data_IF_371664091834
#
_entry.id   IF_371664091834
#
_cell.length_a   1.000
_cell.length_b   1.000
_cell.length_c   1.000
_cell.angle_alpha   90.00
_cell.angle_beta   90.00
_cell.angle_gamma   90.00
#
_symmetry.space_group_name_H-M   'P 1'
#
loop_
_entity.id
_entity.type
_entity.pdbx_description
1 polymer ?
#
# COMPACT_ATOMS: atom_id res chain seq x y z
N UNK A 1 -21.27 15.40 -12.22
CA UNK A 1 -20.46 16.21 -12.47
C UNK A 1 -19.73 15.74 -12.78
N UNK A 2 -19.30 17.22 -14.03
CA UNK A 2 -18.29 17.00 -15.50
C UNK A 2 -16.81 16.61 -14.95
N UNK A 3 -16.15 15.43 -15.51
CA UNK A 3 -15.22 14.76 -15.01
C UNK A 3 -13.90 15.91 -15.64
N UNK A 4 -14.02 16.87 -16.52
CA UNK A 4 -13.58 18.07 -17.60
C UNK A 4 -12.25 18.91 -16.36
N UNK A 5 -12.50 18.35 -15.17
CA UNK A 5 -11.83 19.47 -14.03
C UNK A 5 -10.46 18.65 -13.96
N UNK A 6 -10.36 17.28 -14.65
CA UNK A 6 -9.22 17.02 -14.41
C UNK A 6 -8.41 17.42 -15.37
N UNK A 7 -9.08 17.67 -16.86
CA UNK A 7 -8.15 18.49 -17.84
C UNK A 7 -8.19 19.98 -17.66
N UNK A 8 -8.71 20.60 -16.70
CA UNK A 8 -9.04 22.27 -16.58
C UNK A 8 -8.32 22.85 -15.95
N UNK A 9 -8.33 22.32 -14.65
CA UNK A 9 -8.01 22.29 -13.52
C UNK A 9 -6.33 23.17 -13.56
N UNK A 10 -5.68 23.86 -12.99
CA UNK A 10 -4.21 24.12 -12.92
C UNK A 10 -3.87 22.72 -12.18
N UNK A 11 -2.42 22.92 -12.66
CA UNK A 11 -2.05 21.50 -12.15
C UNK A 11 -1.45 21.25 -10.37
N UNK A 12 -0.69 22.26 -10.13
CA UNK A 12 -0.66 22.10 -8.86
C UNK A 12 -2.17 22.12 -7.71
N UNK A 13 -2.94 22.80 -7.84
CA UNK A 13 -3.82 22.73 -7.08
C UNK A 13 -4.93 21.58 -7.24
N UNK A 14 -4.88 20.79 -8.73
CA UNK A 14 -5.46 19.93 -8.77
C UNK A 14 -4.55 18.83 -8.01
N UNK A 15 -3.02 18.55 -8.52
CA UNK A 15 -2.14 17.10 -7.90
C UNK A 15 -2.99 17.32 -5.54
N UNK A 16 -2.54 18.39 -5.31
CA UNK A 16 -2.98 18.73 -4.03
C UNK A 16 -3.99 18.58 -3.62
N UNK A 17 -5.57 18.93 -4.69
CA UNK A 17 -6.97 18.38 -4.11
C UNK A 17 -6.81 17.10 -4.00
N UNK A 18 -6.36 16.24 -5.28
CA UNK A 18 -6.58 14.82 -5.28
C UNK A 18 -5.96 14.06 -4.15
N UNK A 19 -4.54 14.18 -4.20
CA UNK A 19 -3.54 13.66 -3.45
C UNK A 19 -3.40 14.31 -1.69
N UNK A 20 -4.13 15.52 -1.34
CA UNK A 20 -4.53 15.45 0.05
C UNK A 20 -5.07 14.53 0.94
N UNK A 21 -6.48 14.48 0.35
CA UNK A 21 -7.27 13.30 1.17
C UNK A 21 -6.96 12.24 1.31
N UNK A 22 -5.72 11.30 -0.10
CA UNK A 22 -5.84 9.93 0.58
C UNK A 22 -4.12 10.04 1.07
N UNK A 23 -3.53 11.56 1.42
CA UNK A 23 -2.54 11.39 2.46
C UNK A 23 -3.06 11.38 3.60
N UNK A 24 -4.25 11.96 4.09
CA UNK A 24 -4.82 11.93 5.13
C UNK A 24 -5.34 10.47 5.37
N UNK A 25 -6.32 9.75 4.61
CA UNK A 25 -6.59 8.15 4.44
C UNK A 25 -5.35 7.42 5.30
N UNK A 26 -4.44 7.51 4.59
CA UNK A 26 -3.02 6.88 4.60
C UNK A 26 -2.65 7.04 6.28
N UNK A 27 -2.47 7.94 6.66
CA UNK A 27 -2.14 8.77 8.08
C UNK A 27 -2.99 8.28 9.19
N UNK A 28 -4.95 8.31 8.92
CA UNK A 28 -5.67 7.54 9.77
C UNK A 28 -5.20 6.20 9.46
N UNK A 29 -5.16 5.54 8.48
CA UNK A 29 -4.89 3.63 8.17
C UNK A 29 -3.90 3.41 9.07
N UNK A 30 -2.27 4.02 9.33
CA UNK A 30 -1.66 3.93 10.08
C UNK A 30 -2.04 3.77 11.51
N UNK A 31 -2.23 5.21 11.90
CA UNK A 31 -3.21 5.10 13.37
C UNK A 31 -4.12 4.06 13.55
N UNK A 32 -4.89 3.73 12.52
CA UNK A 32 -5.64 2.35 12.88
C UNK A 32 -4.68 1.11 13.54
N UNK A 33 -3.87 0.64 12.42
CA UNK A 33 -3.06 0.00 12.63
C UNK A 33 -2.17 -0.20 13.73
N UNK A 34 -1.51 1.28 14.84
CA UNK A 34 -1.10 0.77 15.93
C UNK A 34 -2.28 0.75 16.87
N UNK A 35 -3.46 1.16 16.86
CA UNK A 35 -4.14 1.28 17.60
C UNK A 35 -4.71 -0.37 18.14
N UNK A 36 -4.77 -1.34 16.36
CA UNK A 36 -5.32 -2.20 16.84
C UNK A 36 -4.61 -3.20 17.45
N UNK A 37 -3.11 -3.01 17.14
CA UNK A 37 -2.02 -4.00 17.66
C UNK A 37 -1.67 -3.57 19.28
N UNK A 38 -2.38 -2.27 20.00
CA UNK A 38 -1.95 -1.98 20.99
C UNK A 38 -3.20 -2.71 21.82
N UNK A 39 -4.50 -2.87 21.21
CA UNK A 39 -5.17 -3.55 21.80
C UNK A 39 -5.12 -5.29 22.03
N UNK A 40 -4.33 -5.64 20.96
CA UNK A 40 -3.91 -6.86 20.60
C UNK A 40 -2.71 -7.38 22.01
N UNK A 41 -2.15 -6.26 22.08
CA UNK A 41 -1.04 -6.50 22.62
C UNK A 41 -1.58 -6.65 24.51
N UNK A 42 -2.64 -6.05 24.70
CA UNK A 42 -3.65 -6.12 26.44
C UNK A 42 -3.84 -7.63 26.44
N UNK A 43 -4.35 -8.09 25.07
CA UNK A 43 -4.85 -9.32 25.44
C UNK A 43 -3.88 -10.88 26.11
N UNK A 44 -2.49 -10.53 25.19
CA UNK A 44 -1.47 -11.72 25.77
C UNK A 44 -0.20 -11.21 24.87
N UNK A 45 0.81 -11.58 25.41
CA UNK A 45 2.07 -12.06 24.01
C UNK A 45 2.17 -13.23 23.01
N UNK A 46 1.20 -14.15 23.14
CA UNK A 46 0.84 -14.69 22.59
C UNK A 46 -0.01 -14.38 21.63
N UNK A 47 -1.13 -14.00 21.51
CA UNK A 47 -2.01 -12.81 20.62
C UNK A 47 -1.33 -12.20 20.00
N UNK A 48 -0.62 -11.19 20.29
CA UNK A 48 0.50 -10.57 19.43
C UNK A 48 1.54 -11.08 18.62
N UNK A 49 2.17 -12.64 18.89
CA UNK A 49 2.59 -13.34 18.32
C UNK A 49 2.01 -13.52 17.21
N UNK A 50 0.59 -14.71 18.19
CA UNK A 50 -0.34 -15.21 16.84
C UNK A 50 -0.69 -14.16 15.49
N UNK A 51 -1.22 -12.41 15.60
CA UNK A 51 -1.28 -11.83 14.78
C UNK A 51 -0.47 -11.53 14.00
N UNK A 52 0.96 -11.41 14.65
CA UNK A 52 2.29 -11.23 13.53
C UNK A 52 2.21 -12.29 13.33
N UNK A 53 2.32 -13.57 12.82
CA UNK A 53 2.22 -14.71 11.66
C UNK A 53 1.05 -14.85 10.95
N UNK A 54 0.11 -14.27 11.29
CA UNK A 54 -1.43 -14.18 10.46
C UNK A 54 -0.97 -12.93 9.37
N UNK A 55 0.01 -12.13 9.86
CA UNK A 55 -0.39 -10.80 8.93
C UNK A 55 0.26 -11.06 7.64
N UNK A 56 1.50 -12.11 7.40
CA UNK A 56 2.15 -11.88 5.94
C UNK A 56 0.58 -12.29 5.04
N UNK A 57 -0.04 -13.45 5.35
CA UNK A 57 -1.49 -13.61 4.52
C UNK A 57 -2.23 -12.69 4.60
N UNK A 58 -2.66 -11.90 5.27
CA UNK A 58 -3.21 -10.56 5.47
C UNK A 58 -2.77 -10.19 4.30
N UNK A 59 -1.56 -9.63 4.29
CA UNK A 59 -0.88 -8.88 3.51
C UNK A 59 -0.46 -9.01 2.12
N UNK A 60 -1.03 -10.50 1.70
CA UNK A 60 -0.71 -10.67 0.33
C UNK A 60 -1.93 -10.69 -0.23
N UNK A 61 -3.07 -10.98 0.79
CA UNK A 61 -4.84 -10.62 0.25
C UNK A 61 -4.84 -9.12 -0.15
N UNK A 62 -4.24 -8.19 0.49
CA UNK A 62 -4.51 -6.91 0.83
C UNK A 62 -3.58 -6.24 -0.41
N UNK A 63 -2.58 -6.86 -0.83
CA UNK A 63 -1.57 -6.90 -1.95
C UNK A 63 -2.19 -6.84 -3.54
N UNK A 64 -3.09 -7.87 -3.71
CA UNK A 64 -3.97 -8.46 -4.93
C UNK A 64 -5.00 -7.41 -4.97
N UNK A 65 -6.00 -7.25 -3.73
CA UNK A 65 -7.04 -6.48 -3.61
C UNK A 65 -6.20 -5.17 -4.09
N UNK A 66 -5.54 -4.21 -4.11
CA UNK A 66 -5.15 -3.41 -4.23
C UNK A 66 -4.33 -3.04 -5.38
N UNK A 67 -3.50 -4.14 -5.50
CA UNK A 67 -2.88 -4.43 -7.23
C UNK A 67 -4.08 -4.51 -8.58
N UNK A 68 -5.05 -4.72 -8.22
CA UNK A 68 -6.14 -5.32 -9.11
C UNK A 68 -6.65 -4.14 -9.41
N UNK A 69 -7.10 -3.38 -8.07
CA UNK A 69 -7.63 -2.18 -7.50
C UNK A 69 -7.14 -0.89 -8.65
N UNK A 70 -5.59 -1.00 -8.66
CA UNK A 70 -4.67 -0.10 -9.32
C UNK A 70 -5.31 -0.36 -10.71
N UNK A 71 -5.30 -1.46 -11.36
CA UNK A 71 -5.39 -1.51 -12.77
C UNK A 71 -6.95 -1.14 -13.21
N UNK A 72 -8.03 -1.55 -12.34
CA UNK A 72 -9.17 -0.54 -12.20
C UNK A 72 -9.03 0.70 -12.90
N UNK A 73 -8.87 1.35 -11.87
CA UNK A 73 -8.50 2.58 -11.53
C UNK A 73 -7.45 2.95 -13.05
N UNK A 74 -6.93 2.57 -13.41
CA UNK A 74 -6.08 3.23 -14.20
C UNK A 74 -6.75 3.08 -15.87
N UNK A 75 -7.51 1.98 -16.21
CA UNK A 75 -8.31 1.40 -16.49
C UNK A 75 -9.56 2.27 -17.25
N UNK A 76 -10.34 2.34 -15.98
CA UNK A 76 -11.44 3.40 -15.59
C UNK A 76 -11.05 5.26 -16.56
N UNK A 77 -10.27 5.43 -15.84
CA UNK A 77 -9.80 6.78 -15.85
C UNK A 77 -9.11 7.32 -17.29
N UNK A 78 -8.35 6.17 -17.91
CA UNK A 78 -8.30 6.14 -19.22
C UNK A 78 -9.43 6.20 -20.17
N UNK A 79 -10.58 5.05 -20.08
CA UNK A 79 -11.47 5.55 -21.05
C UNK A 79 -12.60 6.43 -20.91
N UNK A 80 -12.64 6.88 -19.57
CA UNK A 80 -13.27 8.40 -19.23
C UNK A 80 -12.67 9.51 -20.00
N UNK A 81 -11.13 9.82 -20.02
CA UNK A 81 -10.47 10.62 -20.55
C UNK A 81 -10.76 10.84 -22.00
N UNK A 82 -10.43 9.22 -22.44
CA UNK A 82 -10.73 9.20 -23.87
C UNK A 82 -12.35 8.91 -24.25
N UNK A 83 -13.24 9.52 -23.99
CA UNK A 83 -14.40 9.49 -23.94
C UNK A 83 -15.29 8.48 -24.29
N UNK A 84 -14.22 7.00 -24.21
CA UNK A 84 -15.23 5.87 -24.29
C UNK A 84 -15.98 5.03 -22.75
N UNK A 85 -17.47 6.14 -23.11
CA UNK A 85 -18.24 5.45 -21.83
C UNK A 85 -18.14 4.17 -21.27
N UNK A 86 -18.47 3.38 -22.65
CA UNK A 86 -18.72 2.41 -22.72
C UNK A 86 -17.74 0.73 -21.90
N UNK A 87 -16.36 1.45 -22.45
CA UNK A 87 -15.38 0.51 -21.89
C UNK A 87 -15.09 0.94 -20.82
N UNK A 88 -15.29 2.01 -20.38
CA UNK A 88 -15.31 2.99 -18.74
C UNK A 88 -16.53 1.86 -17.86
N UNK A 89 -17.34 1.65 -18.36
CA UNK A 89 -18.58 0.73 -17.62
C UNK A 89 -17.82 -0.75 -18.04
N UNK A 90 -17.71 -1.09 -18.60
CA UNK A 90 -17.43 -2.68 -18.96
C UNK A 90 -16.14 -2.79 -17.52
N UNK A 91 -14.99 -1.78 -17.63
CA UNK A 91 -13.97 -1.88 -16.92
C UNK A 91 -14.21 -2.31 -15.43
N UNK A 92 -15.12 -1.26 -14.88
CA UNK A 92 -15.95 -1.35 -13.72
C UNK A 92 -16.98 -3.06 -13.27
N UNK A 93 -17.67 -2.53 -13.95
CA UNK A 93 -18.60 -3.95 -13.57
C UNK A 93 -17.92 -5.48 -13.34
N UNK A 94 -16.88 -5.57 -14.79
CA UNK A 94 -16.07 -6.67 -14.69
C UNK A 94 -15.16 -6.92 -13.81
N UNK A 95 -14.52 -5.75 -13.66
CA UNK A 95 -13.64 -5.53 -12.55
C UNK A 95 -13.89 -5.46 -11.18
N UNK A 96 -15.05 -5.47 -10.34
CA UNK A 96 -16.15 -5.71 -9.67
C UNK A 96 -16.66 -6.98 -9.41
N UNK A 97 -16.54 -7.79 -10.59
CA UNK A 97 -17.00 -9.14 -10.73
C UNK A 97 -15.90 -10.31 -10.34
N UNK A 98 -14.81 -9.69 -10.71
CA UNK A 98 -13.45 -10.25 -10.96
C UNK A 98 -13.47 -10.40 -9.26
N UNK A 99 -12.88 -9.20 -8.76
CA UNK A 99 -12.43 -8.68 -7.49
C UNK A 99 -13.63 -9.68 -6.65
N UNK A 100 -14.76 -10.31 -6.42
CA UNK A 100 -15.74 -11.23 -5.83
C UNK A 100 -15.31 -12.48 -5.93
N UNK A 101 -14.60 -12.54 -7.27
CA UNK A 101 -14.29 -14.10 -7.29
C UNK A 101 -12.67 -13.99 -6.28
N UNK A 102 -11.58 -13.38 -7.16
CA UNK A 102 -10.72 -13.22 -6.21
C UNK A 102 -10.90 -12.98 -4.64
N UNK A 103 -11.92 -12.57 -3.86
CA UNK A 103 -11.89 -12.34 -2.69
C UNK A 103 -12.66 -13.95 -2.50
N UNK A 104 -13.39 -14.89 -3.11
CA UNK A 104 -13.69 -16.15 -2.65
C UNK A 104 -12.65 -17.31 -2.92
N UNK A 105 -11.58 -16.71 -3.83
CA UNK A 105 -10.60 -17.63 -4.09
C UNK A 105 -9.51 -17.62 -2.61
N UNK A 106 -9.35 -16.39 -2.50
CA UNK A 106 -8.47 -15.84 -1.22
C UNK A 106 -8.81 -16.59 -0.45
N UNK A 107 -10.14 -16.28 -0.02
CA UNK A 107 -11.13 -17.07 1.20
C UNK A 107 -10.59 -18.07 1.49
N UNK A 108 -10.96 -18.96 0.71
CA UNK A 108 -10.59 -20.53 0.38
C UNK A 108 -9.31 -20.84 0.97
N UNK A 109 -8.34 -20.31 0.19
CA UNK A 109 -6.98 -20.22 0.20
C UNK A 109 -6.53 -20.39 1.30
N UNK A 110 -6.71 -18.94 1.64
CA UNK A 110 -5.77 -18.27 2.76
C UNK A 110 -6.75 -19.41 4.16
N UNK A 111 -7.93 -19.41 4.25
CA UNK A 111 -8.65 -20.31 5.80
C UNK A 111 -7.50 -21.94 5.26
N UNK A 112 -7.60 -22.78 4.40
CA UNK A 112 -7.13 -23.40 4.19
C UNK A 112 -6.07 -24.16 4.33
N UNK A 113 -5.24 -22.82 3.71
CA UNK A 113 -3.62 -22.96 3.99
C UNK A 113 -3.21 -22.80 5.27
N UNK A 114 -3.76 -21.82 5.97
CA UNK A 114 -3.81 -20.76 7.26
C UNK A 114 -3.06 -21.94 8.51
N UNK A 115 -3.90 -23.57 8.79
CA UNK A 115 -3.26 -24.26 9.52
C UNK A 115 -1.80 -24.62 9.41
N UNK A 116 -1.50 -24.97 7.98
CA UNK A 116 -0.12 -25.10 7.18
C UNK A 116 0.60 -24.44 7.53
N UNK A 117 0.58 -23.16 7.31
CA UNK A 117 1.60 -21.71 7.34
C UNK A 117 1.56 -21.52 8.78
N UNK A 118 0.87 -21.37 9.58
CA UNK A 118 1.37 -21.43 11.17
C UNK A 118 2.13 -22.66 12.08
N UNK A 119 1.74 -23.89 11.69
CA UNK A 119 2.84 -24.80 11.94
C UNK A 119 4.12 -24.77 11.58
N UNK A 120 4.13 -23.79 10.34
CA UNK A 120 5.79 -23.73 9.76
C UNK A 120 6.72 -23.23 10.16
N UNK A 121 6.03 -22.01 11.76
CA UNK A 121 6.90 -21.08 12.25
C UNK A 121 6.93 -21.70 13.84
N UNK A 122 5.55 -22.05 14.33
CA UNK A 122 5.57 -22.53 15.79
C UNK A 122 4.62 -23.29 15.95
N UNK A 123 5.53 -24.45 16.97
CA UNK A 123 5.05 -25.64 17.70
C UNK A 123 3.76 -25.32 18.60
N UNK A 124 3.89 -24.05 19.13
CA UNK A 124 2.67 -23.64 20.52
C UNK A 124 1.22 -24.23 20.03
N UNK A 125 0.59 -24.40 20.09
CA UNK A 125 -1.13 -25.05 20.14
C UNK A 125 -1.51 -23.92 20.28
N UNK A 126 -1.21 -22.91 21.90
CA UNK A 126 -2.18 -21.75 22.25
C UNK A 126 -1.76 -20.73 21.17
N UNK A 127 -0.55 -20.63 20.24
CA UNK A 127 -0.56 -19.58 18.86
C UNK A 127 -0.93 -19.95 18.12
N UNK A 128 -1.02 -21.12 17.89
CA UNK A 128 -1.76 -21.61 16.56
C UNK A 128 -3.18 -21.67 16.83
N UNK A 129 -3.97 -21.83 17.59
CA UNK A 129 -5.43 -22.21 18.07
C UNK A 129 -5.59 -20.70 18.22
N UNK A 130 -5.51 -19.34 18.85
CA UNK A 130 -5.54 -18.01 18.32
C UNK A 130 -5.43 -17.43 17.51
N UNK A 131 -4.21 -17.81 16.53
CA UNK A 131 -3.54 -17.61 14.80
C UNK A 131 -5.05 -17.59 14.11
N UNK A 132 -5.72 -19.51 14.19
CA UNK A 132 -6.49 -19.79 13.63
C UNK A 132 -8.15 -19.27 13.87
N UNK A 133 -7.85 -18.68 15.28
CA UNK A 133 -9.50 -18.58 15.60
C UNK A 133 -9.62 -16.45 15.03
N UNK A 134 -8.01 -15.97 14.95
CA UNK A 134 -8.38 -14.64 14.33
C UNK A 134 -8.87 -14.76 12.46
N UNK A 135 -7.75 -15.69 12.35
CA UNK A 135 -7.86 -15.39 10.76
C UNK A 135 -9.41 -16.29 9.90
N UNK A 136 -9.59 -16.89 10.90
CA UNK A 136 -10.85 -17.55 10.38
C UNK A 136 -12.20 -16.92 10.25
N UNK A 137 -12.02 -16.04 11.23
CA UNK A 137 -13.19 -15.01 11.19
C UNK A 137 -12.56 -13.58 10.69
N UNK A 138 -11.33 -13.58 9.82
CA UNK A 138 -11.00 -11.85 8.99
C UNK A 138 -11.37 -12.43 7.57
N UNK A 139 -10.98 -13.34 7.42
CA UNK A 139 -10.56 -13.87 6.01
C UNK A 139 -12.18 -14.53 5.36
N UNK A 140 -13.53 -14.40 6.27
CA UNK A 140 -14.86 -14.54 6.25
C UNK A 140 -14.94 -13.09 5.24
N UNK A 141 -14.32 -12.26 5.53
CA UNK A 141 -14.82 -10.65 5.25
C UNK A 141 -13.60 -10.91 3.70
N UNK A 142 -12.99 -11.36 3.50
CA UNK A 142 -12.01 -11.43 2.32
C UNK A 142 -13.23 -10.47 1.12
N UNK A 143 -14.41 -11.32 0.71
CA UNK A 143 -15.22 -10.60 -0.72
C UNK A 143 -15.60 -8.97 -0.45
N UNK A 144 -15.91 -8.53 1.44
CA UNK A 144 -16.56 -7.05 1.53
C UNK A 144 -15.25 -6.60 1.14
N UNK A 145 -14.07 -6.82 1.87
CA UNK A 145 -12.36 -6.01 1.84
C UNK A 145 -11.93 -6.20 0.24
N UNK A 146 -12.37 -6.63 -0.38
CA UNK A 146 -12.28 -6.80 -1.93
C UNK A 146 -13.38 -5.93 -2.66
N UNK A 147 -14.62 -5.88 -2.62
CA UNK A 147 -15.14 -5.13 -2.97
C UNK A 147 -15.24 -3.43 -2.72
N UNK A 148 -14.76 -3.08 -1.13
CA UNK A 148 -14.29 -2.21 -0.44
C UNK A 148 -13.51 -1.54 -1.48
N UNK A 149 -12.35 -2.29 -1.43
CA UNK A 149 -10.84 -1.83 -2.33
C UNK A 149 -11.47 -1.21 -3.88
N UNK A 150 -12.05 -2.03 -4.09
CA UNK A 150 -12.52 -2.15 -5.43
C UNK A 150 -13.49 -0.58 -5.99
N UNK A 151 -14.25 -0.24 -5.26
CA UNK A 151 -15.10 0.41 -5.00
C UNK A 151 -14.43 2.10 -4.90
N UNK A 152 -13.28 1.75 -3.56
CA UNK A 152 -12.32 2.81 -3.60
C UNK A 152 -11.83 3.23 -5.13
N UNK A 153 -11.70 2.26 -5.51
CA UNK A 153 -10.47 2.20 -6.58
C UNK A 153 -11.10 3.44 -7.82
N UNK A 154 -12.85 2.82 -7.59
CA UNK A 154 -13.56 3.02 -9.03
C UNK A 154 -13.93 4.84 -8.23
N UNK A 155 -14.09 5.05 -7.42
CA UNK A 155 -14.45 6.40 -6.67
C UNK A 155 -13.41 7.59 -7.21
N UNK A 156 -12.06 7.01 -6.79
CA UNK A 156 -11.03 7.72 -7.29
C UNK A 156 -10.27 7.56 -9.04
N UNK A 157 -10.84 6.79 -9.25
CA UNK A 157 -11.03 6.97 -10.98
C UNK A 157 -11.92 8.03 -11.63
N UNK A 158 -13.08 8.56 -11.19
CA UNK A 158 -13.91 9.71 -11.51
C UNK A 158 -13.65 10.55 -10.32
N UNK A 159 -12.64 10.95 -9.76
CA UNK A 159 -12.26 12.08 -9.09
C UNK A 159 -12.66 12.04 -7.93
N UNK A 160 -12.98 11.18 -7.17
CA UNK A 160 -13.88 11.91 -5.69
C UNK A 160 -13.27 11.15 -4.81
N UNK A 161 -12.21 11.65 -4.19
CA UNK A 161 -11.30 11.26 -3.76
C UNK A 161 -11.67 11.88 -2.42
N UNK A 162 -12.36 12.77 -2.33
CA UNK A 162 -12.82 13.07 -0.44
C UNK A 162 -13.93 11.70 -0.21
N UNK A 163 -14.56 11.31 -1.17
CA UNK A 163 -15.59 10.33 -1.09
C UNK A 163 -14.60 9.07 -0.32
N UNK A 164 -13.65 8.07 -1.14
CA UNK A 164 -12.69 7.58 -0.42
C UNK A 164 -12.41 7.79 0.64
N UNK A 165 -11.72 9.24 0.85
CA UNK A 165 -11.26 8.99 2.36
C UNK A 165 -11.75 9.04 3.53
N UNK A 166 -13.33 9.74 3.39
CA UNK A 166 -14.55 9.60 4.01
C UNK A 166 -15.14 8.55 4.69
N UNK A 167 -15.46 7.41 3.24
CA UNK A 167 -15.46 6.14 3.69
C UNK A 167 -14.44 5.34 4.53
N UNK A 168 -13.68 5.48 4.03
CA UNK A 168 -12.20 4.80 4.51
C UNK A 168 -12.14 5.24 6.35
N UNK A 169 -12.59 6.55 6.29
CA UNK A 169 -12.08 6.64 7.70
C UNK A 169 -13.54 6.65 8.98
N UNK A 170 -14.78 6.44 8.07
CA UNK A 170 -15.94 5.65 8.76
C UNK A 170 -15.20 4.32 9.41
N UNK A 171 -14.38 3.32 8.30
CA UNK A 171 -14.39 2.05 8.55
C UNK A 171 -12.99 2.29 9.62
N UNK A 172 -12.28 3.12 9.70
CA UNK A 172 -11.01 3.03 10.55
C UNK A 172 -11.53 3.40 12.00
N UNK A 173 -11.94 4.42 11.67
CA UNK A 173 -12.58 5.09 13.36
C UNK A 173 -13.67 4.02 13.99
N UNK A 174 -14.74 3.37 13.52
CA UNK A 174 -15.21 2.59 13.78
C UNK A 174 -14.40 0.64 14.47
N UNK A 175 -13.93 0.55 14.19
CA UNK A 175 -12.61 -0.40 13.81
C UNK A 175 -12.06 -0.22 15.15
N UNK A 176 -11.52 1.30 15.59
CA UNK A 176 -10.61 1.44 16.73
C UNK A 176 -11.80 1.62 17.81
N UNK A 177 -13.10 2.09 17.47
CA UNK A 177 -13.99 1.80 18.62
C UNK A 177 -14.50 0.74 19.03
N UNK A 178 -14.65 -0.34 17.92
CA UNK A 178 -15.33 -1.61 18.17
C UNK A 178 -13.77 -2.57 18.74
N UNK A 179 -12.80 -2.49 18.83
CA UNK A 179 -11.86 -3.34 19.04
C UNK A 179 -11.59 -3.11 20.73
N UNK A 180 -11.57 -1.92 21.28
CA UNK A 180 -11.77 -2.61 22.90
C UNK A 180 -13.55 -2.74 23.32
N UNK A 181 -14.37 -2.72 22.71
CA UNK A 181 -15.56 -2.94 23.38
C UNK A 181 -15.39 -4.72 23.11
N UNK A 182 -14.96 -5.26 21.89
CA UNK A 182 -15.20 -6.73 21.31
C UNK A 182 -14.20 -7.48 22.17
N UNK A 183 -12.93 -7.08 22.41
CA UNK A 183 -11.69 -7.57 22.62
C UNK A 183 -12.70 -7.93 24.45
N UNK A 184 -12.52 -7.27 24.92
CA UNK A 184 -12.60 -6.82 26.40
C UNK A 184 -14.40 -7.04 27.21
N UNK A 185 -15.05 -6.82 25.79
CA UNK A 185 -16.43 -7.11 26.37
C UNK A 185 -16.79 -5.76 27.44
N UNK A 186 -17.02 -5.06 26.87
CA UNK A 186 -17.18 -3.68 27.29
C UNK A 186 -18.69 -3.10 26.76
N UNK A 187 -19.89 -2.46 27.91
CA UNK A 187 -20.85 -2.60 27.37
C UNK A 187 -21.90 -3.89 27.35
N UNK A 188 -22.42 -3.84 25.86
CA UNK A 188 -23.52 -4.88 25.43
C UNK A 188 -22.63 -5.85 24.68
N UNK A 189 -21.33 -6.07 24.35
CA UNK A 189 -20.43 -6.61 23.60
C UNK A 189 -20.35 -7.74 24.61
N UNK A 190 -20.17 -9.28 24.36
CA UNK A 190 -19.75 -10.13 24.93
C UNK A 190 -17.89 -10.14 25.28
N UNK A 191 -17.04 -10.73 26.06
CA UNK A 191 -15.62 -10.58 26.34
C UNK A 191 -15.15 -11.75 24.91
N UNK A 192 -14.92 -11.22 23.99
CA UNK A 192 -14.32 -12.16 22.71
C UNK A 192 -12.70 -12.27 22.55
N UNK A 193 -12.22 -11.56 23.23
CA UNK A 193 -10.15 -11.53 22.88
C UNK A 193 -9.98 -11.45 21.62
N UNK A 194 -9.31 -12.43 20.37
CA UNK A 194 -8.69 -12.35 19.52
C UNK A 194 -10.19 -12.78 18.57
N UNK A 195 -11.23 -13.39 18.56
CA UNK A 195 -12.33 -13.27 18.15
C UNK A 195 -12.70 -11.89 17.69
N UNK A 196 -12.78 -10.77 19.09
CA UNK A 196 -13.67 -9.61 18.82
C UNK A 196 -12.42 -8.72 18.30
N UNK A 197 -11.06 -8.92 17.92
CA UNK A 197 -10.34 -8.03 16.82
C UNK A 197 -10.49 -8.36 15.94
N UNK A 198 -10.55 -9.57 15.09
CA UNK A 198 -11.08 -9.88 13.59
C UNK A 198 -12.60 -9.50 13.34
N UNK A 199 -13.55 -9.57 14.34
CA UNK A 199 -14.72 -9.18 14.04
C UNK A 199 -14.83 -7.82 14.09
N UNK A 200 -14.13 -6.94 14.87
CA UNK A 200 -14.16 -5.59 14.67
C UNK A 200 -13.25 -5.26 13.26
N UNK A 201 -12.17 -5.60 12.91
CA UNK A 201 -11.72 -5.30 11.81
C UNK A 201 -12.49 -5.87 10.22
N UNK A 202 -13.44 -6.73 10.15
CA UNK A 202 -14.44 -6.99 9.52
C UNK A 202 -15.50 -6.18 9.51
N UNK A 203 -16.00 -5.49 10.94
CA UNK A 203 -16.88 -4.46 10.60
C UNK A 203 -17.09 -3.62 10.42
N UNK A 204 -15.83 -3.05 10.61
CA UNK A 204 -14.63 -1.70 10.01
C UNK A 204 -14.83 -1.89 8.25
N UNK A 205 -14.62 -3.16 7.93
CA UNK A 205 -14.62 -3.30 6.70
C UNK A 205 -16.22 -3.19 5.57
N UNK A 206 -17.04 -3.71 6.38
CA UNK A 206 -18.13 -3.59 6.10
C UNK A 206 -19.01 -2.41 6.11
N UNK A 207 -18.29 -1.31 7.12
CA UNK A 207 -19.15 -0.30 7.42
C UNK A 207 -18.34 0.40 5.68
N UNK A 208 -17.24 0.61 5.97
CA UNK A 208 -16.72 0.86 5.15
C UNK A 208 -16.95 0.96 3.04
N UNK A 209 -17.38 -0.44 3.21
CA UNK A 209 -17.98 -0.44 1.83
C UNK A 209 -19.69 -0.08 2.08
N UNK A 210 -20.26 -0.15 2.75
CA UNK A 210 -21.57 0.42 3.37
C UNK A 210 -21.63 1.86 2.93
N UNK A 211 -20.88 2.21 3.45
CA UNK A 211 -20.63 3.96 3.16
C UNK A 211 -20.66 4.16 1.85
N UNK A 212 -19.35 3.66 1.22
CA UNK A 212 -19.31 3.61 -0.81
C UNK A 212 -20.43 3.46 -1.51
N UNK A 213 -21.56 2.60 -1.27
CA UNK A 213 -22.80 1.98 -1.31
C UNK A 213 -23.57 3.33 -0.88
N UNK A 214 -24.09 3.79 0.28
CA UNK A 214 -24.29 4.72 0.18
C UNK A 214 -24.25 5.92 -0.58
N UNK A 215 -22.78 6.29 -0.99
CA UNK A 215 -22.55 7.49 -2.28
C UNK A 215 -22.83 7.17 -3.69
N UNK A 216 -22.76 5.93 -3.88
CA UNK A 216 -23.23 5.59 -4.69
C UNK A 216 -24.96 5.50 -5.30
N UNK A 217 -26.03 5.35 -4.38
CA UNK A 217 -26.84 5.55 -4.08
C UNK A 217 -27.55 7.01 -4.19
N UNK A 218 -27.03 7.60 -2.74
CA UNK A 218 -27.37 9.53 -3.25
C UNK A 218 -26.45 10.17 -4.35
N UNK A 219 -25.53 10.00 -4.51
CA UNK A 219 -24.17 10.61 -5.42
C UNK A 219 -24.09 10.04 -6.39
N UNK A 220 -25.03 9.30 -7.75
CA UNK A 220 -24.54 8.39 -8.36
C UNK A 220 -23.39 8.81 -9.20
N UNK A 221 -22.39 7.76 -9.39
CA UNK A 221 -21.17 7.73 -10.17
C UNK A 221 -21.33 7.97 -11.32
N UNK A 222 -20.77 8.56 -12.30
CA UNK A 222 -21.08 8.46 -13.75
C UNK A 222 -20.34 7.39 -14.46
N UNK A 223 -20.71 6.39 -14.25
CA UNK A 223 -20.64 5.00 -14.42
C UNK A 223 -21.68 3.96 -14.14
N UNK A 224 -22.33 2.85 -15.18
CA UNK A 224 -23.21 2.29 -15.64
C UNK A 224 -23.06 0.65 -14.98
N UNK A 225 -23.43 0.51 -13.81
CA UNK A 225 -23.59 -0.55 -13.04
C UNK A 225 -24.39 -1.50 -13.36
N UNK A 226 -24.43 -1.69 -14.85
CA UNK A 226 -25.77 -2.76 -15.54
C UNK A 226 -25.00 -4.46 -15.85
N UNK A 227 -25.87 -4.99 -15.78
CA UNK A 227 -25.58 -6.28 -16.07
C UNK A 227 -24.60 -6.65 -17.43
N UNK A 228 -25.93 -6.12 -18.32
CA UNK A 228 -25.18 -5.56 -19.32
C UNK A 228 -23.49 -5.18 -20.12
N UNK A 229 -23.20 -4.57 -19.50
CA UNK A 229 -21.73 -4.19 -18.85
C UNK A 229 -20.59 -5.45 -18.31
N UNK A 230 -20.85 -6.45 -18.44
CA UNK A 230 -20.03 -7.31 -17.77
C UNK A 230 -19.69 -8.05 -18.88
N UNK A 231 -18.61 -7.76 -19.29
CA UNK A 231 -17.75 -8.15 -20.64
C UNK A 231 -16.33 -9.05 -19.85
N UNK A 232 -16.16 -10.22 -20.98
CA UNK A 232 -14.79 -11.25 -20.48
C UNK A 232 -14.11 -10.82 -21.86
N UNK A 233 -14.03 -10.12 -22.36
CA UNK A 233 -13.39 -9.87 -23.45
C UNK A 233 -11.77 -9.89 -23.17
N UNK A 234 -10.61 -10.60 -23.91
CA UNK A 234 -9.74 -10.94 -24.02
C UNK A 234 -8.63 -9.34 -23.39
N UNK A 235 -9.00 -8.53 -24.30
CA UNK A 235 -8.35 -7.24 -24.33
C UNK A 235 -8.71 -6.63 -22.96
N UNK A 236 -9.80 -6.50 -22.38
CA UNK A 236 -9.77 -6.03 -21.23
C UNK A 236 -9.62 -6.98 -20.02
N UNK A 237 -9.73 -8.30 -19.78
CA UNK A 237 -9.17 -8.78 -18.97
C UNK A 237 -7.34 -8.97 -18.91
N UNK A 238 -6.52 -8.87 -20.02
CA UNK A 238 -5.39 -8.80 -20.49
C UNK A 238 -4.82 -7.52 -19.87
N UNK A 239 -5.53 -6.60 -20.40
CA UNK A 239 -5.39 -4.66 -19.36
C UNK A 239 -5.31 -5.04 -18.19
N UNK A 240 -6.55 -5.58 -17.31
CA UNK A 240 -6.65 -5.60 -16.11
C UNK A 240 -5.34 -6.51 -15.69
N UNK A 241 -5.15 -7.58 -15.76
CA UNK A 241 -4.01 -8.15 -15.19
C UNK A 241 -2.13 -8.06 -15.89
N UNK A 242 -2.69 -7.45 -16.66
CA UNK A 242 -1.02 -6.98 -16.92
C UNK A 242 -0.52 -5.43 -16.18
N UNK A 243 -1.52 -5.12 -15.60
CA UNK A 243 -1.38 -3.67 -14.59
C UNK A 243 -1.51 -4.39 -13.24
N UNK A 244 -2.22 -5.20 -12.89
CA UNK A 244 -2.91 -5.55 -11.35
C UNK A 244 -1.69 -6.64 -10.96
N UNK A 245 -1.48 -7.95 -11.50
CA UNK A 245 -0.58 -8.57 -11.19
C UNK A 245 0.89 -7.60 -10.76
N UNK A 246 1.41 -6.90 -11.91
CA UNK A 246 2.94 -6.18 -11.57
C UNK A 246 2.45 -5.29 -10.23
N UNK A 247 1.29 -4.80 -10.14
CA UNK A 247 1.03 -3.80 -8.92
C UNK A 247 1.00 -4.88 -7.64
N UNK A 248 0.74 -5.77 -7.65
CA UNK A 248 0.11 -6.67 -6.83
C UNK A 248 1.52 -7.04 -5.92
N UNK A 249 2.85 -7.59 -6.95
CA UNK A 249 4.09 -8.04 -6.50
C UNK A 249 4.86 -7.29 -6.01
N UNK A 250 4.71 -5.60 -6.68
CA UNK A 250 5.31 -4.57 -6.68
C UNK A 250 5.17 -4.15 -4.88
N UNK A 251 4.03 -4.19 -4.38
CA UNK A 251 3.53 -4.39 -2.95
C UNK A 251 4.40 -5.50 -2.09
N UNK A 252 4.69 -6.63 -2.66
CA UNK A 252 4.94 -7.68 -2.31
C UNK A 252 7.04 -8.08 -1.83
N UNK A 253 7.24 -6.87 -2.93
CA UNK A 253 8.59 -6.80 -2.83
C UNK A 253 9.50 -6.80 -1.55
N UNK A 254 9.55 -5.40 -1.28
CA UNK A 254 9.81 -4.94 0.14
C UNK A 254 9.68 -5.45 1.04
N UNK A 255 8.84 -6.68 1.47
CA UNK A 255 8.72 -7.78 2.46
C UNK A 255 9.64 -8.75 2.29
N UNK A 256 9.86 -9.39 1.08
CA UNK A 256 11.37 -9.97 0.19
C UNK A 256 12.71 -9.74 0.76
N UNK A 257 13.06 -8.06 0.02
CA UNK A 257 14.22 -7.20 0.57
C UNK A 257 14.64 -7.53 2.35
N UNK A 258 13.52 -6.99 2.95
CA UNK A 258 13.87 -6.72 4.13
C UNK A 258 14.00 -8.00 5.04
N UNK A 259 13.58 -9.35 4.63
CA UNK A 259 13.69 -10.68 4.90
C UNK A 259 14.98 -11.37 4.74
N UNK A 260 15.93 -10.96 3.44
CA UNK A 260 16.88 -11.18 3.29
C UNK A 260 18.02 -9.90 3.76
N UNK A 261 17.73 -8.77 4.08
CA UNK A 261 18.45 -7.86 4.97
C UNK A 261 19.16 -8.27 6.18
N UNK A 262 18.01 -8.75 6.91
CA UNK A 262 17.46 -9.10 8.29
C UNK A 262 18.59 -10.51 7.93
N UNK A 263 18.30 -11.51 6.87
CA UNK A 263 19.34 -12.89 7.16
C UNK A 263 20.97 -12.18 6.68
N UNK A 264 21.11 -11.22 6.05
CA UNK A 264 22.48 -10.88 6.00
C UNK A 264 23.33 -9.55 7.54
N UNK A 265 21.98 -9.22 8.37
CA UNK A 265 22.53 -8.66 9.44
C UNK A 265 22.48 -9.30 10.83
N UNK A 266 21.79 -10.66 10.84
CA UNK A 266 21.69 -11.41 11.74
C UNK A 266 23.30 -11.98 11.74
N UNK A 267 24.06 -12.33 10.91
CA UNK A 267 25.69 -12.60 11.03
C UNK A 267 26.34 -11.73 11.88
N UNK A 268 25.84 -10.74 11.87
CA UNK A 268 26.54 -9.49 12.62
C UNK A 268 26.18 -9.39 14.30
N UNK A 269 24.77 -8.95 14.50
CA UNK A 269 24.43 -9.07 15.56
C UNK A 269 22.52 -8.42 15.55
N UNK A 270 22.36 -8.94 16.53
CA UNK A 270 20.94 -8.87 16.73
C UNK A 270 20.26 -6.73 16.66
N UNK A 271 21.10 -6.46 17.35
CA UNK A 271 20.80 -5.01 17.58
C UNK A 271 20.86 -4.42 16.19
N UNK A 272 21.44 -4.71 14.97
CA UNK A 272 21.44 -4.29 13.48
C UNK A 272 20.18 -4.38 13.19
N UNK A 273 19.54 -6.10 13.08
CA UNK A 273 18.02 -6.29 12.84
C UNK A 273 16.94 -5.15 13.35
N UNK A 274 17.25 -5.20 14.79
CA UNK A 274 16.34 -4.27 15.63
C UNK A 274 16.21 -2.93 15.32
N UNK A 275 17.60 -2.15 14.76
CA UNK A 275 17.85 -0.87 13.60
C UNK A 275 16.92 -1.24 12.64
N UNK A 276 17.35 -1.86 12.05
CA UNK A 276 16.72 -2.08 10.22
C UNK A 276 15.38 -1.90 10.71
N UNK A 277 14.40 -2.87 11.85
CA UNK A 277 12.96 -2.80 12.28
C UNK A 277 12.69 -1.36 11.97
N UNK A 278 13.40 -0.92 13.41
CA UNK A 278 12.73 0.31 13.79
C UNK A 278 13.05 1.63 12.58
N UNK A 279 14.01 1.48 11.32
CA UNK A 279 14.37 2.23 10.35
C UNK A 279 13.15 1.95 9.69
N UNK A 280 12.92 0.78 9.28
CA UNK A 280 11.11 0.56 8.38
C UNK A 280 10.01 0.93 8.90
N UNK A 281 9.94 1.13 10.67
CA UNK A 281 8.89 1.62 11.25
C UNK A 281 8.84 3.18 10.73
N UNK A 282 9.86 4.14 10.74
CA UNK A 282 9.90 5.13 10.31
C UNK A 282 9.62 5.95 8.64
N UNK A 283 10.55 5.09 8.22
CA UNK A 283 9.84 4.95 7.09
C UNK A 283 8.90 4.79 6.16
N UNK A 284 8.06 4.21 6.87
CA UNK A 284 7.04 3.78 6.57
C UNK A 284 6.01 5.40 6.55
N UNK A 285 6.29 5.78 8.12
CA UNK A 285 5.42 7.67 8.38
C UNK A 285 6.01 8.30 7.24
N UNK A 286 7.39 8.49 6.49
CA UNK A 286 8.11 9.40 5.95
C UNK A 286 7.25 9.08 4.31
N UNK A 287 7.19 7.80 4.05
CA UNK A 287 7.04 7.23 2.55
C UNK A 287 4.97 7.26 2.62
N UNK A 288 4.01 7.35 3.95
CA UNK A 288 2.95 7.38 3.91
C UNK A 288 2.77 8.84 3.18
N UNK A 289 3.06 10.22 2.87
CA UNK A 289 2.91 11.09 2.39
C UNK A 289 3.17 11.08 0.81
N UNK A 290 4.16 10.63 0.69
CA UNK A 290 4.67 9.93 -1.07
C UNK A 290 3.78 9.17 -1.53
N UNK A 291 3.58 7.73 -0.88
CA UNK A 291 2.24 6.86 -1.25
C UNK A 291 0.90 7.43 -1.47
N UNK A 292 0.28 8.60 -0.73
CA UNK A 292 -0.77 8.92 -0.65
C UNK A 292 -0.92 9.80 -1.96
N UNK A 293 0.76 10.50 -2.62
CA UNK A 293 0.29 11.44 -3.49
C UNK A 293 0.32 10.61 -4.66
N UNK A 294 0.80 9.67 -5.00
CA UNK A 294 1.01 8.66 -5.54
C UNK A 294 -0.54 8.40 -6.18
N UNK A 295 -1.28 7.72 -4.62
CA UNK A 295 -2.73 7.59 -5.12
C UNK A 295 -3.52 8.69 -5.45
N UNK A 296 -3.60 9.54 -5.43
CA UNK A 296 -3.76 11.14 -5.72
C UNK A 296 -3.68 11.32 -7.32
N UNK A 297 -2.64 10.88 -8.09
CA UNK A 297 -2.18 11.13 -9.27
C UNK A 297 -2.34 10.41 -10.31
N UNK A 298 -2.76 9.06 -9.97
CA UNK A 298 -2.82 8.06 -10.52
C UNK A 298 -4.04 8.15 -11.65
N UNK A 299 -5.27 8.71 -11.42
CA UNK A 299 -6.21 8.98 -12.56
C UNK A 299 -6.08 9.88 -12.99
N UNK A 300 -5.32 11.35 -12.75
CA UNK A 300 -5.41 12.29 -13.08
C UNK A 300 -4.37 11.98 -14.58
N UNK A 301 -3.35 10.82 -14.05
CA UNK A 301 -2.29 10.78 -15.37
C UNK A 301 -3.25 10.10 -15.91
N UNK A 302 -4.13 9.14 -15.86
CA UNK A 302 -4.74 8.09 -16.68
C UNK A 302 -5.85 8.45 -17.53
N UNK A 303 -6.51 9.84 -17.07
CA UNK A 303 -7.53 10.57 -17.74
C UNK A 303 -6.82 11.15 -18.58
N UNK A 304 -5.50 12.15 -18.04
CA UNK A 304 -4.74 12.89 -19.04
C UNK A 304 -4.40 12.28 -20.07
N UNK A 305 -4.02 11.08 -20.28
CA UNK A 305 -3.56 10.22 -20.88
C UNK A 305 -4.31 9.81 -22.19
N UNK A 306 -5.67 9.03 -21.57
CA UNK A 306 -6.79 9.06 -22.51
C UNK A 306 -7.01 10.28 -23.07
N UNK A 307 -7.18 10.99 -22.62
CA UNK A 307 -7.64 12.36 -23.32
C UNK A 307 -6.96 12.17 -24.29
N UNK A 308 -5.61 12.34 -24.70
CA UNK A 308 -4.43 12.65 -25.23
C UNK A 308 -3.46 13.78 -25.28
N UNK A 309 -3.76 14.41 -23.89
CA UNK A 309 -3.33 15.98 -23.45
C UNK A 309 -1.67 14.84 -22.69
N UNK A 310 -0.91 15.11 -23.68
CA UNK A 310 0.73 14.41 -23.39
C UNK A 310 1.27 15.52 -22.59
N UNK A 311 1.41 16.69 -22.56
CA UNK A 311 1.96 17.85 -22.58
C UNK A 311 1.69 17.62 -20.76
N UNK A 312 0.09 17.85 -20.66
CA UNK A 312 -0.45 17.82 -19.63
C UNK A 312 0.04 16.64 -18.54
N UNK A 313 0.03 15.35 -19.13
CA UNK A 313 0.51 14.24 -18.33
C UNK A 313 2.11 14.75 -17.96
N UNK A 314 2.95 15.08 -18.65
CA UNK A 314 4.73 15.55 -18.19
C UNK A 314 4.72 16.88 -16.95
N UNK A 315 3.41 17.39 -17.17
CA UNK A 315 3.67 18.33 -16.10
C UNK A 315 2.89 17.50 -14.71
N UNK A 316 1.85 16.98 -14.62
CA UNK A 316 1.32 16.30 -13.66
C UNK A 316 2.57 15.58 -13.15
N UNK A 317 3.15 15.08 -14.18
CA UNK A 317 4.61 14.15 -13.35
C UNK A 317 5.94 14.53 -12.75
N UNK A 318 6.44 15.62 -13.84
CA UNK A 318 6.73 16.62 -12.56
C UNK A 318 6.97 17.57 -11.55
N UNK A 319 5.57 17.78 -11.34
CA UNK A 319 4.47 18.18 -10.26
C UNK A 319 4.67 17.68 -9.25
N UNK A 320 4.51 16.35 -9.83
CA UNK A 320 4.42 15.14 -8.38
C UNK A 320 5.61 14.83 -8.03
N UNK A 321 6.72 14.72 -8.65
CA UNK A 321 7.90 14.55 -8.92
C UNK A 321 8.99 15.42 -7.64
N UNK A 322 8.17 16.77 -8.00
CA UNK A 322 8.89 17.80 -6.79
C UNK A 322 7.94 18.01 -6.16
N UNK A 323 6.67 17.50 -5.76
CA UNK A 323 6.21 17.49 -4.38
C UNK A 323 6.67 16.14 -3.46
N UNK A 324 6.62 14.97 -4.05
CA UNK A 324 7.37 13.84 -3.81
C UNK A 324 8.60 14.15 -3.01
N UNK A 325 9.42 14.70 -3.80
CA UNK A 325 10.76 14.86 -3.46
C UNK A 325 10.97 15.87 -2.53
N UNK A 326 10.16 17.06 -1.92
CA UNK A 326 9.49 18.41 -0.76
C UNK A 326 9.15 16.96 0.36
N UNK A 327 8.50 16.19 0.23
CA UNK A 327 8.11 15.32 1.22
C UNK A 327 9.26 14.65 1.75
N UNK A 328 10.06 14.39 0.49
CA UNK A 328 11.28 13.28 1.32
C UNK A 328 12.56 14.23 1.93
N UNK A 329 12.11 15.67 1.51
CA UNK A 329 13.36 16.36 1.79
C UNK A 329 13.04 16.43 3.36
N UNK A 330 11.88 16.90 3.57
CA UNK A 330 11.36 16.80 5.01
C UNK A 330 11.93 15.72 6.18
N UNK A 331 11.68 14.40 5.51
CA UNK A 331 11.86 13.04 5.88
C UNK A 331 13.52 13.45 6.19
N UNK A 332 14.30 13.81 5.06
CA UNK A 332 15.75 14.01 5.30
C UNK A 332 16.39 14.43 6.94
N UNK A 333 15.92 15.94 6.88
CA UNK A 333 15.99 17.02 7.48
C UNK A 333 15.33 16.64 9.19
N UNK A 334 14.08 15.60 9.00
CA UNK A 334 14.12 14.85 10.46
C UNK A 334 15.26 13.83 11.05
N UNK A 335 15.74 13.37 9.89
CA UNK A 335 16.43 12.22 9.70
C UNK A 335 17.82 12.62 10.64
N UNK A 336 18.26 13.98 9.87
CA UNK A 336 19.11 14.16 10.43
C UNK A 336 19.30 15.40 11.50
N UNK A 337 18.00 15.73 12.04
CA UNK A 337 18.21 16.92 13.08
C UNK A 337 18.21 16.30 14.33
N UNK A 338 17.04 15.22 14.53
CA UNK A 338 16.64 14.37 15.32
C UNK A 338 16.69 12.81 15.52
N UNK A 339 17.77 12.57 15.05
CA UNK A 339 17.41 11.18 14.54
C UNK A 339 17.76 10.29 15.88
N UNK A 340 18.66 11.03 16.97
CA UNK A 340 18.14 9.50 18.43
C UNK A 340 17.34 9.93 19.27
N UNK A 341 16.07 10.81 19.13
CA UNK A 341 14.90 10.93 19.33
C UNK A 341 14.26 9.78 18.39
N UNK A 342 13.79 10.05 17.29
CA UNK A 342 13.39 8.66 16.44
C UNK A 342 13.78 7.20 16.66
N UNK A 343 15.17 7.27 16.82
CA UNK A 343 15.43 5.37 17.09
C UNK A 343 15.50 5.77 18.55
N UNK A 344 15.29 6.47 19.53
CA UNK A 344 14.92 6.36 21.31
C UNK A 344 13.43 5.71 21.35
N UNK A 345 12.70 5.93 20.78
CA UNK A 345 11.30 5.72 20.78
C UNK A 345 10.81 3.98 20.42
N UNK A 346 12.00 3.40 19.84
CA UNK A 346 12.13 2.16 19.72
C UNK A 346 12.96 1.27 21.05
N UNK A 347 14.01 1.73 21.69
CA UNK A 347 14.51 1.37 22.55
C UNK A 347 15.68 2.42 23.28
N UNK A 348 16.10 1.96 24.61
CA UNK A 348 16.92 2.57 25.53
C UNK A 348 17.96 2.69 25.34
N UNK A 349 18.41 1.44 24.93
CA UNK A 349 20.05 0.74 25.08
C UNK A 349 20.73 1.89 24.17
N UNK A 350 21.74 2.97 24.95
CA UNK A 350 22.38 3.70 24.06
C UNK A 350 22.94 2.80 22.91
N UNK A 351 23.63 1.82 23.10
CA UNK A 351 24.94 1.54 22.12
C UNK A 351 24.42 1.61 20.63
N UNK A 352 22.55 0.42 21.02
CA UNK A 352 21.57 0.64 20.09
C UNK A 352 21.29 1.92 19.33
N UNK A 353 20.68 2.73 20.11
CA UNK A 353 20.46 4.32 19.57
C UNK A 353 21.79 4.73 18.79
N UNK A 354 22.66 4.98 18.95
CA UNK A 354 24.46 4.86 18.28
C UNK A 354 24.30 4.38 16.72
N UNK A 355 23.70 3.16 16.79
CA UNK A 355 24.22 1.88 15.57
C UNK A 355 22.76 2.95 15.00
N UNK A 356 21.35 2.94 15.45
CA UNK A 356 20.19 3.07 14.48
C UNK A 356 20.62 5.16 13.85
N UNK A 357 21.07 6.04 14.57
CA UNK A 357 21.74 7.44 14.42
C UNK A 357 22.54 7.24 13.21
N UNK A 358 23.61 6.16 13.07
CA UNK A 358 24.76 6.07 12.05
C UNK A 358 23.97 5.60 10.79
N UNK A 359 23.12 4.64 11.17
CA UNK A 359 22.04 3.87 10.13
C UNK A 359 21.34 4.66 9.01
N UNK A 360 20.34 5.80 10.23
CA UNK A 360 19.50 6.62 9.62
C UNK A 360 20.17 7.57 8.82
N UNK A 361 21.01 8.32 9.33
CA UNK A 361 22.06 9.59 8.80
C UNK A 361 22.50 8.46 7.61
N UNK A 362 22.97 7.49 7.38
CA UNK A 362 23.61 6.92 6.05
C UNK A 362 22.44 6.78 5.08
N UNK A 363 21.07 5.93 5.29
CA UNK A 363 20.24 6.06 4.62
C UNK A 363 19.67 6.86 4.58
N UNK A 364 18.95 8.01 4.69
CA UNK A 364 18.54 9.24 4.40
C UNK A 364 19.19 10.11 3.49
N UNK A 365 19.96 9.90 3.12
CA UNK A 365 20.87 10.21 1.82
C UNK A 365 19.95 9.63 0.29
N UNK A 366 19.35 8.52 0.17
CA UNK A 366 18.68 8.43 -0.73
C UNK A 366 17.41 8.51 -0.84
N UNK A 367 16.88 8.80 0.49
CA UNK A 367 15.39 9.30 0.51
C UNK A 367 14.91 10.72 -0.69
N UNK A 368 15.75 11.33 -0.95
CA UNK A 368 15.04 12.70 -1.86
C UNK A 368 15.29 11.60 -3.27
N UNK A 369 16.32 11.00 -3.09
CA UNK A 369 16.54 9.97 -4.67
C UNK A 369 15.46 8.95 -4.91
N UNK A 370 14.94 8.48 -3.91
CA UNK A 370 13.88 7.63 -3.69
C UNK A 370 12.74 8.12 -4.76
N UNK A 371 12.54 9.34 -4.37
CA UNK A 371 11.28 10.04 -5.55
C UNK A 371 10.86 9.83 -6.11
N UNK A 372 11.92 9.81 -6.93
CA UNK A 372 12.49 9.30 -8.52
C UNK A 372 11.62 7.82 -8.90
N UNK A 373 12.44 7.02 -8.33
CA UNK A 373 11.26 5.38 -8.55
C UNK A 373 10.25 5.60 -7.97
N UNK A 374 9.82 6.29 -7.04
CA UNK A 374 8.33 6.36 -6.47
C UNK A 374 7.16 6.69 -7.35
N UNK A 375 7.44 7.80 -7.87
CA UNK A 375 6.61 8.35 -9.11
C UNK A 375 6.54 7.87 -10.28
N UNK A 376 7.72 7.54 -11.03
CA UNK A 376 8.14 6.73 -12.18
C UNK A 376 7.10 5.42 -11.89
N UNK A 377 6.89 4.73 -10.91
CA UNK A 377 6.68 3.44 -10.99
C UNK A 377 4.63 3.73 -10.59
N UNK A 378 4.64 4.88 -9.53
CA UNK A 378 3.18 5.42 -9.82
C UNK A 378 2.45 5.34 -11.25
N UNK A 379 3.58 6.46 -12.24
CA UNK A 379 2.85 7.11 -13.02
C UNK A 379 3.14 6.21 -14.32
N UNK A 380 3.95 5.21 -14.26
CA UNK A 380 3.80 3.77 -15.44
C UNK A 380 3.16 2.87 -14.80
N UNK A 381 2.37 2.65 -13.79
CA UNK A 381 0.65 1.52 -12.99
C UNK A 381 -0.19 2.95 -14.02
N UNK A 382 -0.68 4.37 -14.07
CA UNK A 382 -1.07 4.89 -14.11
C UNK A 382 -1.53 5.28 -16.19
N UNK A 383 -0.14 4.66 -16.47
CA UNK A 383 0.08 4.57 -18.13
C UNK A 383 -0.46 2.85 -18.53
N UNK A 384 -1.34 2.61 -17.56
CA UNK A 384 -0.97 1.61 -17.75
C UNK A 384 -0.09 0.03 -18.01
N UNK A 385 1.41 0.52 -18.02
CA UNK A 385 2.71 0.08 -17.81
C UNK A 385 3.00 -0.59 -16.73
N UNK A 386 2.32 -1.84 -16.06
CA UNK A 386 2.35 -2.33 -15.11
C UNK A 386 3.78 -3.09 -14.94
N UNK A 387 4.26 -3.99 -16.35
CA UNK A 387 5.64 -4.57 -16.33
C UNK A 387 6.70 -3.73 -16.26
N UNK A 388 6.58 -2.44 -16.54
CA UNK A 388 7.58 -1.43 -16.59
C UNK A 388 7.77 -0.89 -15.31
N UNK A 389 6.89 -0.89 -14.31
CA UNK A 389 6.53 -0.21 -13.07
C UNK A 389 7.41 -1.55 -12.05
N UNK A 390 7.15 -2.81 -12.98
CA UNK A 390 7.42 -4.21 -11.50
C UNK A 390 8.92 -4.16 -12.29
N UNK A 391 9.44 -3.92 -13.12
CA UNK A 391 11.05 -4.09 -13.88
C UNK A 391 11.69 -3.14 -12.45
N UNK A 392 11.44 -2.07 -12.31
CA UNK A 392 12.27 -0.33 -11.60
C UNK A 392 11.55 -1.62 -10.06
N UNK A 393 10.89 -2.22 -9.85
CA UNK A 393 10.88 -2.76 -8.31
C UNK A 393 11.38 -3.79 -7.50
N UNK A 394 11.63 -4.28 -9.19
CA UNK A 394 12.24 -5.73 -9.20
C UNK A 394 13.76 -5.25 -8.90
N UNK A 395 14.37 -4.57 -9.75
CA UNK A 395 15.47 -3.75 -9.69
C UNK A 395 15.99 -3.04 -8.82
N UNK A 396 14.80 -2.09 -7.96
CA UNK A 396 15.19 -1.68 -6.28
C UNK A 396 15.57 -2.57 -5.18
N UNK A 397 14.38 -3.21 -5.33
CA UNK A 397 14.45 -4.15 -4.08
C UNK A 397 15.09 -5.73 -4.15
N UNK A 398 15.21 -6.55 -5.42
CA UNK A 398 15.81 -7.43 -5.21
C UNK A 398 17.14 -7.42 -5.73
N UNK A 399 17.57 -6.93 -7.29
CA UNK A 399 18.17 -6.88 -8.50
C UNK A 399 19.52 -6.52 -7.89
N UNK A 400 19.63 -5.06 -7.54
CA UNK A 400 20.44 -4.06 -6.65
C UNK A 400 20.70 -4.08 -5.77
N UNK A 401 19.29 -4.02 -4.22
CA UNK A 401 19.48 -4.16 -2.99
C UNK A 401 20.13 -5.37 -2.55
N UNK A 402 19.62 -6.42 -2.85
CA UNK A 402 20.30 -7.45 -1.93
C UNK A 402 21.81 -8.21 -2.11
N UNK A 403 22.16 -7.89 -3.38
CA UNK A 403 23.81 -8.15 -4.34
C UNK A 403 24.62 -6.77 -3.20
N UNK A 404 24.02 -5.52 -3.75
CA UNK A 404 24.68 -4.74 -2.94
C UNK A 404 25.02 -4.43 -1.60
N UNK A 405 23.74 -4.80 -0.78
CA UNK A 405 24.12 -5.31 0.84
C UNK A 405 24.83 -6.01 1.24
N UNK A 406 25.04 -7.25 -0.01
CA UNK A 406 25.45 -8.44 0.39
C UNK A 406 27.18 -8.06 0.08
N UNK A 407 27.67 -7.74 -0.72
CA UNK A 407 28.77 -6.95 -1.24
C UNK A 407 29.50 -5.98 -0.22
N UNK A 408 28.82 -4.97 -0.37
CA UNK A 408 28.92 -4.19 0.74
C UNK A 408 29.19 -4.31 2.37
N UNK A 409 28.53 -5.35 2.45
CA UNK A 409 28.62 -6.28 3.78
C UNK A 409 29.79 -6.84 4.18
N UNK A 410 30.46 -7.50 3.23
CA UNK A 410 31.91 -8.24 3.39
C UNK A 410 33.50 -7.24 3.38
N UNK A 411 32.30 -5.76 2.88
CA UNK A 411 33.96 -4.57 2.78
C UNK A 411 33.74 -3.22 4.18
N UNK A 412 32.52 -3.42 4.60
CA UNK A 412 31.82 -1.95 5.69
C UNK A 412 31.38 -2.71 6.42
N UNK A 413 31.59 -4.30 6.92
CA UNK A 413 30.82 -4.85 8.02
C UNK A 413 29.06 -4.55 7.84
N UNK A 414 28.45 -4.59 9.34
CA UNK A 414 27.25 -4.10 8.95
C UNK A 414 26.90 -2.88 8.38
N UNK A 415 27.15 -1.89 8.23
CA UNK A 415 26.95 -0.29 8.37
C UNK A 415 27.27 -0.53 6.49
N UNK A 416 27.68 -1.20 5.68
CA UNK A 416 27.57 -1.83 4.57
C UNK A 416 25.92 -1.92 4.24
N UNK A 417 25.68 -2.34 4.77
CA UNK A 417 23.88 -2.95 4.52
C UNK A 417 22.92 -1.49 4.64
N UNK A 418 23.52 -0.90 5.67
CA UNK A 418 23.10 0.30 5.07
C UNK A 418 23.37 1.36 3.94
N UNK A 419 24.44 1.55 3.59
CA UNK A 419 25.28 2.01 2.51
C UNK A 419 24.69 1.54 1.40
N UNK A 420 23.89 0.11 1.11
CA UNK A 420 23.43 -0.30 0.12
C UNK A 420 22.35 0.29 0.00
N UNK A 421 21.72 1.41 0.92
CA UNK A 421 20.22 2.45 0.51
C UNK A 421 20.31 3.04 -0.46
N UNK A 422 21.34 4.26 -0.13
CA UNK A 422 21.64 5.24 -1.05
C UNK A 422 22.07 4.73 -2.58
N UNK A 423 23.18 3.63 -2.71
CA UNK A 423 23.55 3.25 -3.69
C UNK A 423 22.77 2.75 -4.42
N UNK A 424 21.36 1.80 -3.96
CA UNK A 424 20.50 1.17 -4.53
C UNK A 424 19.74 2.42 -5.07
N UNK A 425 19.33 3.37 -4.26
CA UNK A 425 18.32 4.72 -4.80
C UNK A 425 18.94 5.21 -5.95
N UNK A 426 20.34 5.45 -6.14
CA UNK A 426 21.04 6.24 -6.91
C UNK A 426 20.45 5.12 -8.18
N UNK A 427 21.06 4.13 -8.28
CA UNK A 427 20.90 3.13 -9.73
C UNK A 427 19.93 3.06 -10.21
N UNK A 428 18.41 3.07 -9.41
CA UNK A 428 17.14 2.74 -9.86
C UNK A 428 16.62 3.67 -9.72
N UNK A 429 17.05 5.18 -9.16
CA UNK A 429 16.27 6.29 -9.99
C UNK A 429 16.84 6.74 -11.24
N UNK A 430 17.84 6.14 -11.51
CA UNK A 430 18.52 6.34 -13.18
C UNK A 430 18.04 4.91 -13.78
N UNK A 431 17.38 4.09 -13.56
CA UNK A 431 17.03 2.88 -14.34
C UNK A 431 15.91 3.70 -14.56
N UNK A 432 14.92 3.89 -13.59
CA UNK A 432 13.36 4.04 -13.17
C UNK A 432 13.04 5.47 -14.35
N UNK A 433 13.98 6.41 -14.36
CA UNK A 433 13.84 7.73 -15.27
C UNK A 433 14.01 7.24 -16.61
N UNK A 434 14.88 6.33 -17.28
CA UNK A 434 15.18 5.63 -18.69
C UNK A 434 13.93 4.54 -19.00
N UNK A 435 13.33 4.08 -18.24
CA UNK A 435 12.35 2.76 -18.19
C UNK A 435 11.23 3.83 -18.55
N UNK A 436 10.47 4.98 -17.49
CA UNK A 436 9.82 5.80 -17.33
C UNK A 436 9.76 6.70 -19.03
N UNK A 437 10.69 7.24 -19.12
CA UNK A 437 10.92 8.02 -20.66
C UNK A 437 10.67 6.73 -21.63
N UNK A 438 10.86 6.31 -21.94
CA UNK A 438 11.04 4.95 -22.87
C UNK A 438 9.60 4.34 -23.04
N UNK A 439 8.97 4.43 -22.04
CA UNK A 439 7.42 3.63 -22.24
C UNK A 439 6.68 4.76 -22.53
N UNK A 440 7.03 5.97 -21.42
CA UNK A 440 5.84 7.09 -21.61
C UNK A 440 5.53 7.80 -23.00
N UNK A 441 6.40 7.66 -23.90
CA UNK A 441 6.62 7.95 -25.34
C UNK A 441 5.92 9.32 -25.71
N UNK A 442 5.35 10.06 -24.28
CA UNK A 442 4.57 11.23 -24.45
C UNK A 442 5.07 12.34 -25.10
#
# INVERSE_FOLDING_TARGET
MNQNFMKEKPILPLVISMSLPMVISMAINSLYNIVDSYFVAKISEDAMTAISLVYPLQNLMTAIAVGFGIAMNARIAFCLGAKDQEKADEAAVTGMFLSVIHGIILMIACMAGMPHFLRLYTKDEAIIEMGLTYANRVFVFSVIIMLGISLEKIFQSVGRMKVSMFSMMCGFISNIVLDPLMIFGIGPFPKMGMAGAAYATGIGQTITLLVYVLFCIFRPLPLSFKRKNLSFNKALLGNLYAVGIPASLNMALPSLMISCLNGILTAFSEKYVLVLGAYYKLQTFIYLSANGIIQGIRPIISFNYGAGEKKRVRQIFRTTLCLTAGVMAVGVLLSLLIPGQMIGLFTDNETTVEIGVKALTIICIGFIISAVSVTCCGALEALQKGMASLLISLSRYAVVMIPAAFVLSRVLGANGVFWAFPVTETISAVAAYVIYRKNSRI
#
